data_IF_888220342617
#
_entry.id   IF_888220342617
#
_cell.length_a   1.000
_cell.length_b   1.000
_cell.length_c   1.000
_cell.angle_alpha   90.00
_cell.angle_beta   90.00
_cell.angle_gamma   90.00
#
_symmetry.space_group_name_H-M   'P 1'
#
loop_
_entity.id
_entity.type
_entity.pdbx_description
1 polymer ?
#
# COMPACT_ATOMS: atom_id res chain seq x y z
N UNK A 1 8.15 25.15 8.60
CA UNK A 1 8.76 23.95 9.96
C UNK A 1 7.68 23.01 10.01
N UNK A 2 7.97 21.52 9.36
CA UNK A 2 7.02 20.76 9.44
C UNK A 2 7.21 20.05 10.49
N UNK A 3 6.17 20.05 11.18
CA UNK A 3 5.67 19.35 12.37
C UNK A 3 4.93 18.25 12.75
N UNK A 4 5.41 17.31 13.35
CA UNK A 4 5.23 16.16 13.49
C UNK A 4 4.32 16.55 14.81
N UNK A 5 2.76 16.18 14.49
CA UNK A 5 1.79 16.18 15.60
C UNK A 5 1.46 14.72 16.07
N UNK A 6 1.09 14.76 17.78
CA UNK A 6 0.36 13.35 18.62
C UNK A 6 -0.77 13.81 17.51
N UNK A 7 -1.42 12.48 17.27
CA UNK A 7 -3.07 12.07 17.04
C UNK A 7 -3.35 10.63 17.87
N UNK A 8 -4.68 10.59 17.77
CA UNK A 8 -5.35 9.48 18.29
C UNK A 8 -6.18 8.62 17.22
N UNK A 9 -5.82 7.40 17.35
CA UNK A 9 -6.07 6.41 16.17
C UNK A 9 -7.89 6.64 16.34
N UNK A 10 -8.55 7.18 15.21
CA UNK A 10 -10.09 6.35 15.63
C UNK A 10 -10.44 4.99 15.38
N UNK A 11 -10.04 3.96 15.05
CA UNK A 11 -10.14 2.71 14.84
C UNK A 11 -9.94 1.60 16.08
N UNK A 12 -8.25 1.99 16.92
CA UNK A 12 -7.53 1.48 17.92
C UNK A 12 -7.57 2.43 18.70
N UNK A 13 -7.67 3.59 18.91
CA UNK A 13 -7.36 4.46 20.26
C UNK A 13 -6.23 4.62 20.39
N UNK A 14 -4.96 4.27 19.87
CA UNK A 14 -3.59 4.47 19.90
C UNK A 14 -3.14 5.45 20.05
N UNK A 15 -2.41 6.32 20.61
CA UNK A 15 -1.56 7.68 20.42
C UNK A 15 -0.71 7.26 19.32
N UNK A 16 -0.12 8.36 17.98
CA UNK A 16 0.78 8.23 17.39
C UNK A 16 0.92 9.15 16.66
N UNK A 17 1.94 9.45 16.09
CA UNK A 17 2.77 10.64 15.27
C UNK A 17 2.54 10.72 14.12
N UNK A 18 2.31 11.90 13.80
CA UNK A 18 1.76 12.01 11.99
C UNK A 18 2.55 13.24 11.37
N UNK A 19 2.95 13.38 10.34
CA UNK A 19 3.42 14.90 9.74
C UNK A 19 4.79 14.53 9.46
N UNK A 20 5.56 15.70 8.52
CA UNK A 20 6.74 15.62 7.85
C UNK A 20 7.88 15.97 8.58
N UNK A 21 8.68 14.96 9.18
CA UNK A 21 9.35 15.08 10.30
C UNK A 21 10.53 16.28 9.37
N UNK A 22 11.01 16.02 8.29
CA UNK A 22 12.04 16.69 7.24
C UNK A 22 12.20 16.78 5.97
N UNK A 23 12.54 17.46 4.91
CA UNK A 23 12.75 17.36 3.77
C UNK A 23 12.57 16.06 2.92
N UNK A 24 13.75 15.18 3.40
CA UNK A 24 14.05 13.93 3.66
C UNK A 24 12.82 12.50 3.48
N UNK A 25 12.37 13.25 5.41
CA UNK A 25 11.71 12.21 6.36
C UNK A 25 11.07 12.37 6.36
N UNK A 26 9.98 11.84 4.94
CA UNK A 26 8.24 12.30 4.83
C UNK A 26 7.58 11.73 5.51
N UNK A 27 6.22 11.98 6.05
CA UNK A 27 5.41 10.91 6.88
C UNK A 27 5.38 9.35 6.15
N UNK A 28 5.18 9.02 7.55
CA UNK A 28 5.48 7.12 7.04
C UNK A 28 4.44 7.24 5.88
N UNK A 29 2.96 7.67 6.00
CA UNK A 29 1.54 7.44 5.43
C UNK A 29 2.08 7.46 3.76
N UNK A 30 3.63 8.68 3.21
CA UNK A 30 3.74 8.56 1.87
C UNK A 30 4.44 7.20 1.13
N UNK A 31 4.81 6.37 2.17
CA UNK A 31 5.41 5.36 1.84
C UNK A 31 3.87 4.20 0.95
N UNK A 32 2.56 4.33 1.84
CA UNK A 32 1.71 3.81 0.97
C UNK A 32 1.13 3.80 0.08
N UNK A 33 0.76 2.85 -0.55
CA UNK A 33 -0.24 3.70 -2.19
C UNK A 33 -0.87 4.59 -2.04
N UNK A 34 -1.39 4.84 -3.09
CA UNK A 34 -2.70 6.02 -2.98
C UNK A 34 -3.95 5.75 -3.30
N UNK A 35 -4.39 4.09 -2.49
CA UNK A 35 -5.60 3.64 -2.87
C UNK A 35 -6.57 4.43 -2.36
N UNK A 36 -6.24 4.36 -0.92
CA UNK A 36 -6.99 5.54 -0.27
C UNK A 36 -7.33 6.67 -0.09
N UNK A 37 -8.48 7.25 -0.41
CA UNK A 37 -8.98 8.83 -0.74
C UNK A 37 -9.83 8.97 0.23
N UNK A 38 -8.95 9.91 1.02
CA UNK A 38 -9.04 10.93 2.75
C UNK A 38 -10.26 11.51 2.46
N UNK A 39 -10.89 12.06 0.82
CA UNK A 39 -11.43 13.05 0.80
C UNK A 39 -13.19 13.10 1.43
N UNK A 40 -13.27 12.14 2.39
CA UNK A 40 -14.92 12.41 3.04
C UNK A 40 -14.69 12.32 4.46
N UNK A 41 -13.79 13.35 4.96
CA UNK A 41 -13.73 13.63 6.41
C UNK A 41 -13.15 12.42 7.01
N UNK A 42 -12.15 12.10 6.94
CA UNK A 42 -11.30 10.44 7.33
C UNK A 42 -10.47 10.53 8.23
N UNK A 43 -11.22 10.38 9.40
CA UNK A 43 -10.52 9.74 10.71
C UNK A 43 -8.68 9.64 10.69
N UNK A 44 -8.48 9.68 11.82
CA UNK A 44 -6.97 9.98 11.62
C UNK A 44 -6.66 8.30 11.79
N UNK A 45 -5.82 7.50 11.26
CA UNK A 45 -5.60 6.12 11.62
C UNK A 45 -3.59 6.25 11.81
N UNK A 46 -3.79 5.22 13.05
CA UNK A 46 -2.23 4.90 12.90
C UNK A 46 -1.94 4.01 12.16
N UNK A 47 -0.32 3.75 12.10
CA UNK A 47 0.19 2.88 10.92
C UNK A 47 -0.29 1.53 10.77
N UNK A 48 -0.79 1.33 11.87
CA UNK A 48 -1.43 -0.64 11.65
C UNK A 48 -2.52 -0.59 10.98
N UNK A 49 -3.39 0.27 11.99
CA UNK A 49 -4.87 0.43 10.98
C UNK A 49 -4.79 0.95 9.44
N UNK A 50 -3.83 1.87 9.61
CA UNK A 50 -3.46 2.29 8.39
C UNK A 50 -3.35 1.18 7.15
N UNK A 51 -2.17 0.68 7.58
CA UNK A 51 -1.57 -0.44 6.63
C UNK A 51 -2.62 -1.53 6.25
N UNK A 52 -3.58 -2.07 7.63
CA UNK A 52 -4.48 -3.21 7.74
C UNK A 52 -6.09 -2.61 6.84
N UNK A 53 -6.20 -0.77 6.52
CA UNK A 53 -7.22 -0.30 5.61
C UNK A 53 -6.91 -0.40 4.39
N UNK A 54 -5.22 -0.13 4.27
CA UNK A 54 -4.61 -0.37 2.63
C UNK A 54 -4.88 -1.44 2.55
N UNK A 55 -4.50 -2.66 3.20
CA UNK A 55 -5.17 -3.75 2.15
C UNK A 55 -6.37 -4.80 2.41
N UNK A 56 -7.15 -4.15 3.19
CA UNK A 56 -8.50 -4.34 2.94
C UNK A 56 -9.00 -4.01 1.53
N UNK A 57 -8.36 -2.77 0.55
CA UNK A 57 -9.08 -2.00 -0.36
C UNK A 57 -8.24 -2.59 -1.06
N UNK A 58 -6.83 -3.50 -1.10
CA UNK A 58 -6.20 -3.68 -2.27
C UNK A 58 -6.30 -5.06 -2.61
N UNK A 59 -6.96 -6.00 -1.30
CA UNK A 59 -7.48 -7.05 -1.79
C UNK A 59 -8.89 -6.82 -2.23
N UNK A 60 -9.85 -6.22 -1.90
CA UNK A 60 -11.30 -5.50 -2.74
C UNK A 60 -10.87 -5.13 -4.10
N UNK A 61 -9.59 -4.61 -4.41
CA UNK A 61 -9.27 -4.42 -5.66
C UNK A 61 -8.76 -5.51 -6.65
N UNK A 62 -7.78 -6.87 -5.96
CA UNK A 62 -7.93 -8.24 -6.44
C UNK A 62 -8.45 -8.53 -6.79
N UNK A 63 -9.90 -8.98 -5.97
CA UNK A 63 -10.67 -9.84 -6.49
C UNK A 63 -11.70 -9.01 -7.57
N UNK A 64 -11.84 -7.80 -8.36
CA UNK A 64 -11.63 -7.29 -9.40
C UNK A 64 -11.14 -7.57 -10.43
N UNK A 65 -9.70 -8.24 -10.40
CA UNK A 65 -8.86 -8.40 -11.60
C UNK A 65 -9.30 -9.81 -11.84
N UNK A 66 -9.42 -9.79 -13.08
CA UNK A 66 -9.19 -10.62 -14.17
C UNK A 66 -7.89 -10.29 -15.20
N UNK A 67 -7.70 -11.71 -15.99
CA UNK A 67 -6.47 -11.45 -16.54
C UNK A 67 -6.24 -10.14 -17.55
N UNK A 68 -7.66 -9.96 -18.33
CA UNK A 68 -8.48 -9.04 -19.40
C UNK A 68 -8.13 -7.74 -18.50
N UNK A 69 -8.31 -7.41 -17.06
CA UNK A 69 -8.30 -6.58 -16.84
C UNK A 69 -7.03 -5.87 -16.06
N UNK A 70 -6.75 -6.76 -15.66
CA UNK A 70 -5.02 -6.42 -15.55
C UNK A 70 -3.91 -5.76 -16.11
N UNK A 71 -4.53 -5.86 -17.85
CA UNK A 71 -3.38 -5.09 -18.47
C UNK A 71 -3.94 -4.03 -18.65
N UNK A 72 -4.97 -3.72 -18.23
CA UNK A 72 -5.78 -1.81 -17.88
C UNK A 72 -5.77 -1.33 -16.61
N UNK A 73 -5.27 -2.43 -15.38
CA UNK A 73 -4.85 -2.17 -13.86
C UNK A 73 -5.13 -0.24 -13.96
N UNK A 74 -5.37 0.17 -12.86
CA UNK A 74 -5.30 1.57 -12.31
C UNK A 74 -3.95 1.28 -11.22
N UNK A 75 -3.19 0.38 -10.58
CA UNK A 75 -1.82 0.54 -10.07
C UNK A 75 -0.82 0.57 -11.00
N UNK A 76 -0.72 -0.04 -12.02
CA UNK A 76 0.45 0.43 -13.10
C UNK A 76 0.45 1.56 -13.25
N UNK A 77 -0.93 2.69 -12.83
CA UNK A 77 -0.45 4.16 -13.18
C UNK A 77 -0.30 4.73 -11.81
N UNK A 78 0.14 3.85 -10.61
CA UNK A 78 0.49 4.77 -9.65
C UNK A 78 1.63 5.50 -9.38
N UNK A 79 1.93 6.48 -8.53
CA UNK A 79 3.59 6.58 -8.52
C UNK A 79 4.18 5.51 -7.59
N UNK A 80 5.50 5.47 -8.67
CA UNK A 80 6.54 4.10 -8.23
C UNK A 80 6.94 4.34 -7.09
N UNK A 81 6.90 3.59 -5.89
CA UNK A 81 7.44 3.57 -4.66
C UNK A 81 8.49 2.69 -4.33
N UNK A 82 9.49 3.68 -4.42
CA UNK A 82 10.94 2.68 -3.78
C UNK A 82 10.70 2.17 -2.87
N UNK A 83 10.04 1.88 -2.00
CA UNK A 83 10.08 1.38 -0.81
C UNK A 83 9.33 -0.06 -0.98
N UNK A 84 9.34 -1.24 -0.53
CA UNK A 84 8.55 -2.34 -0.28
C UNK A 84 7.72 -2.32 0.94
N UNK A 85 6.40 -2.56 1.17
CA UNK A 85 6.01 -2.94 2.44
C UNK A 85 5.60 -4.23 2.19
N UNK A 86 5.78 -4.81 3.81
CA UNK A 86 5.83 -6.12 3.72
C UNK A 86 4.00 -6.47 4.26
N UNK A 87 3.32 -7.16 3.71
CA UNK A 87 2.02 -7.85 3.32
C UNK A 87 1.34 -6.76 2.75
N UNK A 88 2.17 -6.01 1.85
CA UNK A 88 1.31 -5.47 0.54
C UNK A 88 1.90 -5.64 -0.51
N UNK A 89 3.32 -5.62 -0.95
CA UNK A 89 4.41 -5.91 -1.92
C UNK A 89 4.55 -6.79 -2.00
N UNK A 90 5.06 -7.96 -0.84
CA UNK A 90 5.61 -9.28 -0.69
C UNK A 90 5.36 -9.33 0.67
N UNK A 91 5.45 -11.00 0.94
CA UNK A 91 5.78 -11.92 2.42
C UNK A 91 6.87 -12.77 2.37
N UNK A 92 7.31 -12.64 3.53
CA UNK A 92 8.93 -13.56 4.11
C UNK A 92 8.05 -15.06 4.09
N UNK A 93 8.77 -15.84 3.17
CA UNK A 93 8.29 -17.67 2.91
C UNK A 93 9.91 -18.32 2.87
N UNK A 94 10.05 -18.87 4.08
CA UNK A 94 11.21 -19.92 4.47
C UNK A 94 12.93 -19.01 4.18
N UNK A 95 12.56 -17.63 4.70
CA UNK A 95 14.00 -16.69 4.20
C UNK A 95 13.81 -15.95 2.57
N UNK A 96 12.74 -16.56 2.09
CA UNK A 96 12.67 -15.99 1.32
C UNK A 96 11.44 -14.95 1.02
N UNK A 97 11.94 -13.73 0.04
CA UNK A 97 10.46 -13.00 -0.28
C UNK A 97 9.68 -13.28 -2.21
N UNK A 98 8.77 -13.51 -1.16
CA UNK A 98 7.58 -13.39 -2.01
C UNK A 98 6.61 -12.70 -2.54
N UNK A 99 7.12 -12.20 -3.40
CA UNK A 99 6.02 -10.91 -4.14
C UNK A 99 4.25 -10.89 -3.79
N UNK A 100 3.11 -10.21 -3.61
CA UNK A 100 2.10 -10.35 -3.80
C UNK A 100 1.71 -10.11 -4.92
N UNK A 101 0.36 -10.24 -5.07
CA UNK A 101 -0.44 -9.57 -6.32
C UNK A 101 -0.78 -8.38 -6.75
N UNK A 102 -0.45 -7.41 -5.87
CA UNK A 102 -0.09 -6.18 -6.11
C UNK A 102 0.76 -5.44 -6.21
N UNK A 103 1.58 -6.08 -6.10
CA UNK A 103 3.81 -5.60 -6.68
C UNK A 103 3.61 -6.13 -8.47
N UNK A 104 2.78 -7.36 -8.68
CA UNK A 104 2.97 -7.59 -9.84
C UNK A 104 1.78 -6.33 -10.67
N UNK A 105 0.52 -6.42 -10.19
CA UNK A 105 -0.29 -5.05 -10.70
C UNK A 105 0.37 -3.85 -10.82
N UNK A 106 1.33 -3.33 -10.15
CA UNK A 106 1.74 -2.11 -9.97
C UNK A 106 2.69 -2.10 -11.31
N UNK A 107 3.36 -3.40 -11.21
CA UNK A 107 4.20 -3.62 -12.46
C UNK A 107 4.15 -3.46 -13.77
N UNK A 108 2.91 -3.56 -14.23
CA UNK A 108 1.82 -2.85 -15.48
C UNK A 108 2.07 -4.35 -16.27
N UNK A 109 3.09 -5.58 -16.32
CA UNK A 109 3.08 -6.16 -17.26
C UNK A 109 3.04 -7.47 -16.46
N UNK A 110 2.95 -8.78 -17.22
CA UNK A 110 3.91 -10.52 -17.11
C UNK A 110 5.13 -10.36 -17.84
N UNK A 111 6.06 -10.97 -16.76
CA UNK A 111 7.32 -10.87 -17.14
C UNK A 111 7.58 -12.23 -17.55
N UNK A 112 6.91 -13.26 -17.99
CA UNK A 112 6.90 -14.88 -18.48
C UNK A 112 7.45 -15.70 -17.36
N UNK A 113 7.52 -15.43 -16.19
CA UNK A 113 8.24 -16.54 -15.44
C UNK A 113 7.58 -17.14 -14.22
N UNK A 114 6.39 -17.14 -14.75
CA UNK A 114 5.18 -18.27 -14.25
C UNK A 114 5.05 -17.88 -12.62
N UNK A 115 4.80 -16.84 -12.04
CA UNK A 115 5.06 -16.16 -10.94
C UNK A 115 3.87 -16.30 -10.40
N UNK A 116 4.11 -17.16 -8.68
CA UNK A 116 2.79 -17.75 -7.86
C UNK A 116 1.76 -16.72 -7.55
N UNK A 117 1.66 -15.75 -7.59
CA UNK A 117 0.43 -14.90 -7.97
C UNK A 117 0.51 -13.73 -8.74
N UNK A 118 0.89 -13.75 -10.36
CA UNK A 118 0.70 -13.56 -11.53
C UNK A 118 -0.73 -13.40 -11.96
N UNK A 119 -1.31 -11.79 -11.70
CA UNK A 119 -2.43 -11.41 -12.02
C UNK A 119 -2.67 -11.79 -14.16
N UNK A 120 -1.53 -11.64 -14.49
CA UNK A 120 -1.67 -11.54 -15.65
C UNK A 120 -1.55 -13.34 -16.49
#
# INVERSE_FOLDING_TARGET
>A
MNTTKTKICSSCETSFSCGDISVENKCWCNDYPPIFNLSEGGDCLCPACFKEACEDKIDAYIETITPEKALKNKAALLPKTEKLIEDIDYYMENGNMVFKTWYHLKRGKCCGNDCRHCPY
#
